data_IF_214091774186
#
_entry.id   IF_214091774186
#
_cell.length_a   1.000
_cell.length_b   1.000
_cell.length_c   1.000
_cell.angle_alpha   90.00
_cell.angle_beta   90.00
_cell.angle_gamma   90.00
#
_symmetry.space_group_name_H-M   'P 1'
#
loop_
_entity.id
_entity.type
_entity.pdbx_description
1 polymer ?
#
# COMPACT_ATOMS: atom_id res chain seq x y z
N UNK A 1 33.23 6.23 32.80
CA UNK A 1 33.13 4.77 32.40
C UNK A 1 32.81 4.40 30.46
N UNK A 2 33.92 3.91 30.18
CA UNK A 2 34.03 3.36 28.76
C UNK A 2 33.91 1.95 28.95
N UNK A 3 32.62 1.58 27.64
CA UNK A 3 32.44 0.38 27.35
C UNK A 3 33.54 -0.54 26.58
N UNK A 4 34.05 -1.06 26.98
CA UNK A 4 35.19 -1.53 26.02
C UNK A 4 34.80 -2.86 25.56
N UNK A 5 34.01 -2.60 24.00
CA UNK A 5 33.49 -3.49 23.27
C UNK A 5 34.65 -4.83 22.31
N UNK A 6 34.83 -5.41 22.56
CA UNK A 6 35.86 -6.84 22.47
C UNK A 6 35.24 -7.45 21.28
N UNK A 7 35.43 -7.74 19.81
CA UNK A 7 34.75 -8.50 18.77
C UNK A 7 34.89 -9.79 19.03
N UNK A 8 33.86 -10.67 19.18
CA UNK A 8 33.87 -12.29 19.30
C UNK A 8 34.55 -12.64 18.01
N UNK A 9 35.51 -13.69 18.01
CA UNK A 9 36.18 -14.22 16.68
C UNK A 9 35.38 -15.30 16.76
N UNK A 10 34.68 -15.76 15.80
CA UNK A 10 33.74 -17.35 15.68
C UNK A 10 34.63 -17.73 14.61
N UNK A 11 35.42 -19.09 15.41
CA UNK A 11 36.29 -19.96 15.34
C UNK A 11 35.31 -20.98 14.33
N UNK A 12 35.95 -21.69 12.93
CA UNK A 12 35.43 -22.31 11.97
C UNK A 12 34.94 -23.49 12.35
N UNK A 13 34.61 -24.09 13.18
CA UNK A 13 33.65 -25.59 13.27
C UNK A 13 34.13 -25.93 11.61
N UNK A 14 34.30 -27.24 11.61
CA UNK A 14 34.51 -28.19 10.41
C UNK A 14 33.68 -27.82 9.05
N UNK A 15 33.67 -27.84 8.01
CA UNK A 15 32.84 -27.23 6.87
C UNK A 15 32.03 -29.29 6.86
N UNK A 16 30.44 -28.00 7.52
CA UNK A 16 29.81 -29.04 6.54
C UNK A 16 29.06 -28.11 5.18
N UNK A 17 29.30 -28.57 3.85
CA UNK A 17 28.58 -28.05 2.61
C UNK A 17 27.34 -27.41 3.32
N UNK A 18 26.83 -26.16 3.62
CA UNK A 18 25.26 -26.15 3.68
C UNK A 18 25.50 -25.45 1.89
N UNK A 19 24.42 -26.53 1.45
CA UNK A 19 23.57 -26.22 0.13
C UNK A 19 23.24 -24.70 0.15
N UNK A 20 23.46 -24.01 -0.41
CA UNK A 20 22.94 -22.30 -0.45
C UNK A 20 21.83 -22.74 -1.54
N UNK A 21 20.41 -22.67 -0.57
CA UNK A 21 18.99 -22.61 -0.60
C UNK A 21 19.02 -21.65 -1.35
N UNK A 22 18.90 -21.88 -2.53
CA UNK A 22 18.70 -20.64 -3.65
C UNK A 22 18.05 -20.40 -3.40
N UNK A 23 18.51 -18.84 -3.27
CA UNK A 23 17.45 -17.31 -3.16
C UNK A 23 17.29 -17.23 -4.50
N UNK A 24 16.30 -18.54 -4.52
CA UNK A 24 15.57 -18.24 -5.95
C UNK A 24 15.32 -16.71 -6.18
N UNK A 25 15.88 -16.11 -7.75
CA UNK A 25 15.99 -14.82 -7.57
C UNK A 25 14.28 -14.64 -7.41
N UNK A 26 13.87 -13.84 -6.61
CA UNK A 26 12.32 -13.58 -6.74
C UNK A 26 13.06 -12.06 -8.14
N UNK A 27 12.46 -13.26 -9.03
CA UNK A 27 12.01 -11.79 -10.36
C UNK A 27 11.44 -9.90 -9.66
N UNK A 28 12.44 -9.32 -9.61
CA UNK A 28 12.31 -8.20 -9.60
C UNK A 28 10.52 -7.67 -9.68
N UNK A 29 9.78 -7.90 -8.57
CA UNK A 29 8.49 -7.29 -8.15
C UNK A 29 8.30 -5.78 -8.42
N UNK A 30 8.22 -5.17 -9.44
CA UNK A 30 7.87 -4.12 -9.96
C UNK A 30 7.43 -2.86 -8.96
N UNK A 31 6.86 -3.71 -7.82
CA UNK A 31 6.16 -2.71 -6.56
C UNK A 31 7.58 -2.34 -6.01
N UNK A 32 8.54 -2.83 -5.77
CA UNK A 32 10.00 -2.55 -4.83
C UNK A 32 10.41 -1.56 -5.51
N UNK A 33 10.31 -1.65 -6.73
CA UNK A 33 11.21 -0.36 -7.47
C UNK A 33 10.77 1.35 -7.20
N UNK A 34 9.36 0.74 -6.71
CA UNK A 34 8.54 2.11 -6.05
C UNK A 34 8.80 2.72 -5.13
N UNK A 35 8.89 1.95 -4.23
CA UNK A 35 9.21 2.22 -2.93
C UNK A 35 10.80 2.81 -2.58
N UNK A 36 11.45 2.27 -3.63
CA UNK A 36 13.04 3.03 -3.12
C UNK A 36 12.67 4.62 -3.74
N UNK A 37 11.65 4.71 -4.42
CA UNK A 37 11.57 6.52 -5.23
C UNK A 37 11.38 7.14 -4.40
N UNK A 38 10.76 6.82 -2.89
CA UNK A 38 10.22 7.37 -2.04
C UNK A 38 11.21 7.86 -0.79
N UNK A 39 12.26 7.07 -0.92
CA UNK A 39 13.76 7.08 0.06
C UNK A 39 14.23 7.92 -0.68
N UNK A 40 14.41 7.73 -1.81
CA UNK A 40 15.40 8.90 -2.44
C UNK A 40 14.46 10.20 -2.61
N UNK A 41 13.76 10.10 -2.68
CA UNK A 41 13.14 12.16 -3.04
C UNK A 41 13.18 12.42 -1.45
N UNK A 42 12.87 11.85 -0.19
CA UNK A 42 13.42 12.41 1.31
C UNK A 42 14.83 12.93 1.63
N UNK A 43 15.82 12.28 0.99
CA UNK A 43 17.39 12.97 0.92
C UNK A 43 17.34 13.94 -0.07
N UNK A 44 16.68 14.62 -1.02
CA UNK A 44 16.92 15.80 -1.66
C UNK A 44 15.95 16.89 -0.99
N UNK A 45 16.14 17.73 -1.06
CA UNK A 45 15.33 19.01 0.21
C UNK A 45 14.51 19.89 -0.73
N UNK A 46 13.96 18.79 -1.88
CA UNK A 46 12.92 19.39 -2.76
C UNK A 46 11.52 18.94 -3.03
N UNK A 47 10.80 19.92 -1.92
CA UNK A 47 9.32 19.88 -2.38
C UNK A 47 8.32 18.54 -1.92
N UNK A 48 7.57 18.17 -0.49
CA UNK A 48 6.79 17.60 -0.69
C UNK A 48 6.14 16.78 -1.68
N UNK A 49 6.69 15.74 -1.87
CA UNK A 49 5.60 14.72 -3.50
C UNK A 49 4.33 15.26 -3.43
N UNK A 50 3.79 16.02 -4.39
CA UNK A 50 2.30 15.98 -4.60
C UNK A 50 1.33 14.63 -5.08
N UNK A 51 0.89 14.37 -4.08
CA UNK A 51 0.26 13.30 -3.49
C UNK A 51 -1.53 13.36 -4.84
N UNK A 52 -1.51 12.39 -5.63
CA UNK A 52 -2.75 12.79 -6.79
C UNK A 52 -3.94 12.30 -5.29
N UNK A 53 -4.65 12.77 -5.98
CA UNK A 53 -5.91 12.95 -5.46
C UNK A 53 -7.15 12.05 -6.27
N UNK A 54 -8.14 11.45 -5.78
CA UNK A 54 -8.95 10.33 -6.61
C UNK A 54 -9.60 11.45 -7.80
N UNK A 55 -9.56 10.53 -8.92
CA UNK A 55 -10.17 11.12 -10.10
C UNK A 55 -11.36 11.39 -9.77
N UNK A 56 -12.11 12.99 -10.16
CA UNK A 56 -13.39 12.85 -10.51
C UNK A 56 -14.99 12.00 -10.99
N UNK A 57 -13.92 11.69 -12.17
CA UNK A 57 -14.93 10.71 -12.94
C UNK A 57 -14.69 8.77 -11.53
N UNK A 58 -13.81 8.52 -11.00
CA UNK A 58 -14.10 7.57 -9.91
C UNK A 58 -14.77 8.09 -8.60
N UNK A 59 -15.15 9.23 -8.44
CA UNK A 59 -15.85 10.12 -7.81
C UNK A 59 -17.37 9.97 -8.30
N UNK A 60 -17.60 10.00 -9.12
CA UNK A 60 -19.38 9.93 -9.63
C UNK A 60 -19.60 8.61 -9.86
N UNK A 61 -18.90 7.43 -10.18
CA UNK A 61 -18.76 6.22 -10.60
C UNK A 61 -19.22 5.43 -9.21
N UNK A 62 -18.13 5.71 -8.19
CA UNK A 62 -18.45 5.14 -7.22
C UNK A 62 -19.82 5.35 -6.26
N UNK A 63 -19.73 7.31 -6.16
CA UNK A 63 -21.33 7.38 -5.82
C UNK A 63 -22.83 7.03 -6.04
N UNK A 64 -22.68 6.92 -7.27
CA UNK A 64 -23.85 6.74 -8.49
C UNK A 64 -24.31 4.61 -8.12
N UNK A 65 -22.79 4.25 -8.12
CA UNK A 65 -23.18 2.80 -7.72
C UNK A 65 -23.75 2.75 -6.33
N UNK A 66 -23.05 3.27 -5.47
CA UNK A 66 -23.72 3.44 -3.85
C UNK A 66 -24.92 3.52 -3.94
N UNK A 67 -25.83 4.64 -4.45
CA UNK A 67 -26.90 5.24 -4.50
C UNK A 67 -27.94 3.87 -5.16
N UNK A 68 -27.43 3.65 -6.12
CA UNK A 68 -28.05 2.53 -7.15
C UNK A 68 -28.19 1.28 -5.90
N UNK A 69 -27.38 1.03 -5.19
CA UNK A 69 -27.53 -0.19 -4.45
C UNK A 69 -27.96 0.52 -2.93
N UNK A 70 -28.54 1.36 -2.84
CA UNK A 70 -29.58 1.78 -1.57
C UNK A 70 -28.52 1.57 -0.18
N UNK A 71 -27.07 1.44 -0.46
CA UNK A 71 -25.90 1.74 0.75
C UNK A 71 -25.93 3.09 1.33
N UNK A 72 -25.89 3.06 2.61
CA UNK A 72 -25.19 4.47 3.37
C UNK A 72 -23.14 4.15 3.11
N UNK A 73 -22.77 5.43 3.31
CA UNK A 73 -21.62 5.24 3.26
C UNK A 73 -20.80 4.19 4.39
N UNK A 74 -21.44 4.42 5.47
CA UNK A 74 -20.72 3.48 6.66
C UNK A 74 -21.53 1.93 6.41
N UNK A 75 -22.62 1.81 5.85
CA UNK A 75 -22.17 0.25 5.35
C UNK A 75 -21.45 0.05 4.66
N UNK A 76 -21.40 0.52 3.97
CA UNK A 76 -20.48 0.12 2.75
C UNK A 76 -18.88 0.14 3.16
N UNK A 77 -18.69 0.97 4.41
CA UNK A 77 -17.34 0.71 5.02
C UNK A 77 -17.04 -1.05 5.73
N UNK A 78 -17.74 -1.04 6.73
CA UNK A 78 -18.69 -2.18 7.00
C UNK A 78 -18.71 -3.09 6.13
N UNK A 79 -18.93 -3.71 4.98
CA UNK A 79 -19.24 -4.78 3.97
C UNK A 79 -17.81 -4.53 3.97
N UNK A 80 -17.26 -3.60 3.88
CA UNK A 80 -16.18 -3.70 3.15
C UNK A 80 -14.71 -4.01 3.89
N UNK A 81 -14.91 -3.73 5.03
CA UNK A 81 -14.03 -3.76 6.06
C UNK A 81 -13.08 -2.68 6.09
N UNK A 82 -13.61 -1.79 5.64
CA UNK A 82 -12.37 -0.13 5.79
C UNK A 82 -12.55 0.76 7.04
N UNK A 83 -12.04 1.35 6.77
CA UNK A 83 -11.92 2.59 8.47
C UNK A 83 -12.83 3.46 7.71
N UNK A 84 -13.64 3.85 9.23
CA UNK A 84 -14.70 4.81 9.15
C UNK A 84 -14.30 6.20 8.16
N UNK A 85 -14.96 6.58 7.58
CA UNK A 85 -15.23 7.76 6.62
C UNK A 85 -14.56 8.11 5.28
N UNK A 86 -13.95 6.45 5.05
CA UNK A 86 -12.80 6.26 4.19
C UNK A 86 -13.55 6.63 2.77
N UNK A 87 -14.91 5.72 2.81
CA UNK A 87 -15.97 6.27 1.47
C UNK A 87 -16.29 7.72 1.17
N UNK A 88 -16.80 7.88 2.45
CA UNK A 88 -16.61 9.59 2.43
C UNK A 88 -15.55 10.44 2.11
N UNK A 89 -14.70 10.28 2.52
CA UNK A 89 -12.88 10.87 2.09
C UNK A 89 -12.92 11.16 0.66
N UNK A 90 -13.36 9.70 -0.07
CA UNK A 90 -13.42 8.96 -1.52
C UNK A 90 -14.46 9.85 -2.01
N UNK A 91 -15.84 9.85 -1.74
CA UNK A 91 -16.93 10.39 -2.65
C UNK A 91 -16.35 12.37 -2.51
N UNK A 92 -15.82 12.37 -1.39
CA UNK A 92 -15.57 13.92 -1.81
C UNK A 92 -14.14 14.54 -1.81
N UNK A 93 -13.14 13.15 -2.57
CA UNK A 93 -11.78 13.67 -3.17
C UNK A 93 -11.07 13.96 -2.51
N UNK A 94 -10.59 13.53 -1.25
CA UNK A 94 -10.14 14.26 -0.79
C UNK A 94 -8.80 12.58 -0.08
N UNK A 95 -9.17 11.74 -0.45
CA UNK A 95 -9.19 10.74 0.00
C UNK A 95 -7.73 10.46 -1.33
N UNK A 96 -6.31 10.09 -1.09
CA UNK A 96 -5.24 10.02 -1.99
C UNK A 96 -5.77 8.56 -3.13
N UNK A 97 -4.55 8.53 -4.26
CA UNK A 97 -5.49 8.30 -5.27
C UNK A 97 -4.74 6.72 -5.14
N UNK A 98 -5.68 5.71 -4.83
CA UNK A 98 -5.45 4.12 -4.78
C UNK A 98 -6.47 3.66 -5.76
N UNK A 99 -5.84 3.10 -6.80
CA UNK A 99 -6.78 2.29 -7.91
C UNK A 99 -7.07 0.86 -7.46
N UNK A 100 -6.40 0.29 -6.51
CA UNK A 100 -6.61 -0.79 -5.83
C UNK A 100 -7.46 -0.87 -5.62
N UNK A 101 -7.76 0.01 -4.49
CA UNK A 101 -9.22 0.37 -3.60
C UNK A 101 -10.10 1.08 -3.99
N UNK A 102 -10.29 2.06 -5.24
CA UNK A 102 -11.25 2.65 -5.86
C UNK A 102 -11.54 0.87 -6.75
N UNK A 103 -11.13 0.49 -7.46
CA UNK A 103 -11.22 -0.66 -8.23
C UNK A 103 -11.95 -1.84 -7.25
N UNK A 104 -11.54 -2.19 -6.25
CA UNK A 104 -11.85 -3.27 -5.26
C UNK A 104 -13.35 -2.50 -4.90
N UNK A 105 -13.77 -1.14 -4.51
CA UNK A 105 -15.10 -0.75 -4.47
C UNK A 105 -16.18 -0.58 -5.69
N UNK A 106 -15.94 -0.27 -6.55
CA UNK A 106 -16.50 -0.59 -7.84
C UNK A 106 -16.73 -1.93 -8.45
N UNK A 107 -16.14 -2.76 -8.08
CA UNK A 107 -16.43 -4.44 -8.15
C UNK A 107 -17.68 -4.83 -7.48
N UNK A 108 -16.81 -4.81 -6.08
CA UNK A 108 -17.96 -4.90 -4.87
C UNK A 108 -19.49 -4.20 -4.97
N UNK A 109 -19.56 -3.19 -5.35
CA UNK A 109 -20.99 -2.27 -5.97
C UNK A 109 -21.31 -3.35 -7.15
N UNK A 110 -20.85 -3.43 -8.01
CA UNK A 110 -20.82 -4.20 -9.06
C UNK A 110 -21.57 -5.93 -9.20
N UNK A 111 -20.67 -5.93 -8.66
CA UNK A 111 -21.15 -7.94 -8.62
C UNK A 111 -22.13 -7.86 -7.11
N UNK A 112 -22.52 -7.10 -6.68
CA UNK A 112 -23.71 -7.20 -5.61
C UNK A 112 -25.51 -6.96 -6.42
N UNK A 113 -25.11 -7.90 -7.69
CA UNK A 113 -26.45 -7.73 -8.83
C UNK A 113 -26.97 -8.87 -8.94
#
# INVERSE_FOLDING_TARGET
MYQDWKPVTFHKMGGAAVSKVGCAHATHSQEQKKFRQLDSLNLTDSAAPIQERVSVEDRKEITQLRILKKLTQDQLNIKMNLQKDTIKRIENGTHEKNKGLTNRIKDFLKKTT
#
